data_IF_548629701715
#
_entry.id   IF_548629701715
#
_cell.length_a   1.000
_cell.length_b   1.000
_cell.length_c   1.000
_cell.angle_alpha   90.00
_cell.angle_beta   90.00
_cell.angle_gamma   90.00
#
_symmetry.space_group_name_H-M   'P 1'
#
loop_
_entity.id
_entity.type
_entity.pdbx_description
1 polymer ?
#
# COMPACT_ATOMS: atom_id res chain seq x y z
N UNK A 1 -9.15 11.09 3.69
CA UNK A 1 -7.56 10.95 3.53
C UNK A 1 -7.32 12.25 3.54
N UNK A 2 -7.56 13.31 4.26
CA UNK A 2 -7.17 14.77 4.24
C UNK A 2 -7.17 15.13 5.63
N UNK A 3 -7.01 14.09 6.48
CA UNK A 3 -6.28 14.81 8.18
C UNK A 3 -4.73 13.63 7.59
N UNK A 4 -4.04 14.69 7.94
CA UNK A 4 -2.33 13.80 7.99
C UNK A 4 -1.90 13.71 9.52
N UNK A 5 -3.41 13.82 10.43
CA UNK A 5 -2.89 12.94 12.19
C UNK A 5 -3.95 12.07 12.00
N UNK A 6 -4.73 11.28 11.34
CA UNK A 6 -4.94 10.21 11.20
C UNK A 6 -4.20 9.47 11.40
N UNK A 7 -4.09 8.30 12.27
CA UNK A 7 -3.27 7.03 12.40
C UNK A 7 -4.03 5.90 11.96
N UNK A 8 -3.79 5.36 11.46
CA UNK A 8 -4.54 3.94 11.18
C UNK A 8 -3.12 2.56 11.38
N UNK A 9 -4.04 1.11 11.74
CA UNK A 9 -3.67 0.20 12.20
C UNK A 9 -3.79 -0.60 11.08
N UNK A 10 -2.82 -1.82 10.40
CA UNK A 10 -2.93 -2.44 9.52
C UNK A 10 -2.47 -3.87 8.89
N UNK A 11 -2.14 -4.20 7.83
CA UNK A 11 -1.44 -5.62 7.34
C UNK A 11 -1.22 -5.48 6.02
N UNK A 12 0.11 -6.05 5.47
CA UNK A 12 0.34 -6.08 4.06
C UNK A 12 0.55 -7.80 4.19
N UNK A 13 -0.44 -8.61 3.46
CA UNK A 13 -0.06 -10.15 3.55
C UNK A 13 0.19 -10.47 2.26
N UNK A 14 1.73 -10.93 2.00
CA UNK A 14 1.95 -11.54 0.81
C UNK A 14 1.66 -12.80 0.24
N UNK A 15 0.66 -13.07 -0.66
CA UNK A 15 0.45 -14.44 -0.83
C UNK A 15 1.67 -14.98 -1.83
N UNK A 16 1.23 -16.54 -2.05
CA UNK A 16 2.61 -17.36 -2.76
C UNK A 16 1.33 -16.86 -4.23
N UNK A 17 2.04 -16.89 -5.15
CA UNK A 17 2.18 -16.55 -6.52
C UNK A 17 1.21 -17.79 -6.89
N UNK A 18 1.55 -18.80 -6.90
CA UNK A 18 0.70 -20.23 -7.52
C UNK A 18 -0.28 -20.57 -5.88
N UNK A 19 0.01 -20.51 -5.00
CA UNK A 19 -1.35 -21.04 -3.98
C UNK A 19 -1.97 -19.88 -2.87
N UNK A 20 -3.29 -19.90 -3.04
CA UNK A 20 -3.93 -19.22 -2.01
C UNK A 20 -3.31 -18.66 -0.48
N UNK A 21 -2.04 -19.69 -0.36
CA UNK A 21 -1.44 -19.16 0.91
C UNK A 21 -0.62 -18.23 1.08
N UNK A 22 -0.45 -17.87 2.90
CA UNK A 22 0.34 -16.70 3.32
C UNK A 22 1.88 -16.90 3.17
N UNK A 23 2.71 -16.39 2.42
CA UNK A 23 4.08 -16.06 2.35
C UNK A 23 4.79 -15.29 3.46
N UNK A 24 4.11 -14.08 3.76
CA UNK A 24 4.84 -13.45 5.09
C UNK A 24 3.66 -12.27 5.22
N UNK A 25 4.05 -11.59 6.20
CA UNK A 25 2.74 -10.71 6.73
C UNK A 25 3.88 -9.95 7.42
N UNK A 26 3.17 -8.16 7.09
CA UNK A 26 4.17 -7.35 7.30
C UNK A 26 2.46 -6.52 8.45
N UNK A 27 2.75 -6.51 9.68
CA UNK A 27 2.02 -6.01 10.57
C UNK A 27 2.71 -4.69 10.87
N UNK A 28 1.68 -2.88 10.32
CA UNK A 28 2.27 -2.01 10.79
C UNK A 28 0.79 -1.19 11.90
N UNK A 29 1.80 -0.38 12.67
CA UNK A 29 0.82 0.08 13.72
C UNK A 29 1.23 1.88 14.31
N UNK A 30 0.27 2.32 14.23
CA UNK A 30 -0.18 4.13 14.24
C UNK A 30 0.46 4.39 12.94
N UNK A 31 0.17 4.35 11.74
CA UNK A 31 0.73 4.50 10.93
C UNK A 31 -0.03 5.61 10.24
N UNK A 32 0.44 6.84 9.69
CA UNK A 32 0.45 7.96 9.04
C UNK A 32 0.78 8.34 7.33
N UNK A 33 -0.15 8.84 6.71
CA UNK A 33 0.01 9.25 5.44
C UNK A 33 1.44 10.38 5.42
N UNK A 34 2.05 9.97 4.49
CA UNK A 34 3.78 11.31 4.56
C UNK A 34 3.45 11.45 2.96
N UNK A 35 2.92 10.52 1.80
CA UNK A 35 3.01 10.85 0.55
C UNK A 35 1.76 10.46 -0.41
N UNK A 36 1.02 10.91 -1.07
CA UNK A 36 0.46 10.90 -1.97
C UNK A 36 0.48 11.10 -3.34
N UNK A 37 0.52 10.55 -4.21
CA UNK A 37 0.23 10.57 -5.75
C UNK A 37 -0.54 9.33 -6.44
N UNK A 38 -1.13 10.30 -7.13
CA UNK A 38 -1.94 9.53 -8.27
C UNK A 38 -1.56 10.24 -10.00
N UNK A 39 -1.49 8.75 -10.45
CA UNK A 39 -0.73 9.02 -11.70
C UNK A 39 -1.54 7.96 -12.65
N UNK A 40 -2.35 8.85 -13.52
CA UNK A 40 -3.12 8.62 -14.79
C UNK A 40 -2.43 8.44 -15.98
N UNK A 41 -2.29 7.28 -16.38
CA UNK A 41 -1.94 7.34 -18.02
C UNK A 41 -2.74 6.81 -19.51
N UNK A 42 -3.72 7.59 -19.70
CA UNK A 42 -4.63 7.62 -20.51
C UNK A 42 -4.01 6.80 -21.90
N UNK A 43 -2.85 7.20 -22.13
CA UNK A 43 -2.02 6.65 -23.35
C UNK A 43 -1.62 5.16 -23.22
N UNK A 44 -0.81 4.56 -22.22
CA UNK A 44 -1.24 3.53 -21.43
C UNK A 44 0.07 2.36 -22.27
N UNK A 45 0.98 2.30 -22.09
CA UNK A 45 1.85 1.38 -23.30
C UNK A 45 1.13 0.09 -23.57
N UNK A 46 0.61 0.46 -24.33
CA UNK A 46 0.02 -0.35 -25.03
C UNK A 46 -1.27 -1.41 -24.43
N UNK A 47 -1.46 -1.26 -23.67
CA UNK A 47 -2.87 -2.70 -22.83
C UNK A 47 -3.42 -1.61 -21.88
N UNK A 48 -4.51 -0.65 -22.17
CA UNK A 48 -5.09 -0.12 -20.79
C UNK A 48 -4.97 1.28 -20.32
N UNK A 49 -5.85 2.03 -20.47
CA UNK A 49 -5.50 3.11 -19.39
C UNK A 49 -5.08 2.65 -18.15
N UNK A 50 -4.49 2.96 -17.50
CA UNK A 50 -3.87 2.55 -16.29
C UNK A 50 -3.95 3.57 -15.35
N UNK A 51 -4.40 3.19 -14.13
CA UNK A 51 -4.18 4.60 -12.85
C UNK A 51 -3.62 3.66 -11.73
N UNK A 52 -2.60 4.59 -11.74
CA UNK A 52 -1.41 4.31 -10.52
C UNK A 52 -1.32 5.01 -9.52
N UNK A 53 -1.91 4.33 -8.13
CA UNK A 53 -1.92 5.27 -6.99
C UNK A 53 -0.70 4.64 -5.84
N UNK A 54 0.53 5.71 -5.63
CA UNK A 54 1.64 6.02 -5.09
C UNK A 54 0.89 6.25 -3.18
N UNK A 55 1.13 5.65 -2.45
CA UNK A 55 0.93 5.38 -1.21
C UNK A 55 2.35 5.82 -0.26
N UNK A 56 2.92 6.58 0.58
CA UNK A 56 3.99 6.67 1.59
C UNK A 56 3.46 6.84 2.81
N UNK A 57 3.98 5.77 4.00
CA UNK A 57 2.80 6.00 5.03
C UNK A 57 4.20 5.81 5.88
N UNK A 58 4.17 6.36 6.90
CA UNK A 58 5.44 5.70 8.36
C UNK A 58 4.49 5.39 9.20
N UNK A 59 4.93 4.34 9.61
CA UNK A 59 4.47 3.69 11.09
C UNK A 59 5.32 4.16 11.96
N UNK A 60 5.09 3.60 13.34
CA UNK A 60 5.34 3.79 14.64
C UNK A 60 6.11 2.57 14.94
N UNK A 61 4.92 1.47 14.69
CA UNK A 61 5.52 0.01 14.91
C UNK A 61 5.68 -0.54 13.82
N UNK A 62 6.57 -1.49 12.98
CA UNK A 62 6.37 -2.67 12.13
C UNK A 62 6.98 -3.76 12.60
N UNK A 63 6.12 -4.76 12.14
CA UNK A 63 6.45 -6.18 13.07
C UNK A 63 6.53 -7.43 11.28
N UNK A 64 7.61 -8.03 11.45
CA UNK A 64 7.66 -8.57 10.32
C UNK A 64 7.26 -9.82 10.76
N UNK A 65 6.26 -10.96 10.05
CA UNK A 65 6.14 -12.56 10.44
C UNK A 65 6.24 -13.35 9.16
#
# INVERSE_FOLDING_TARGET
>A
MLDPYKRADGKIVFKRADQDSKMKETDFKEAYCVGYTENFDARGDQTQASMTLSLISSANKIDVN
#
